data_IF_433092414034
#
_entry.id   IF_433092414034
#
_cell.length_a   1.000
_cell.length_b   1.000
_cell.length_c   1.000
_cell.angle_alpha   90.00
_cell.angle_beta   90.00
_cell.angle_gamma   90.00
#
_symmetry.space_group_name_H-M   'P 1'
#
loop_
_entity.id
_entity.type
_entity.pdbx_description
1 polymer ?
#
# COMPACT_ATOMS: atom_id res chain seq x y z
N UNK A 1 -20.30 -18.20 28.09
CA UNK A 1 -18.53 -17.38 28.56
C UNK A 1 -18.66 -16.37 27.32
N UNK A 2 -18.44 -15.18 27.49
CA UNK A 2 -18.19 -14.24 26.10
C UNK A 2 -17.23 -14.72 25.45
N UNK A 3 -16.80 -14.76 24.63
CA UNK A 3 -15.41 -14.82 23.69
C UNK A 3 -14.71 -13.52 23.70
N UNK A 4 -14.15 -13.11 24.60
CA UNK A 4 -13.73 -11.48 25.02
C UNK A 4 -12.82 -11.80 24.17
N UNK A 5 -12.59 -11.04 22.91
CA UNK A 5 -11.46 -10.19 22.77
C UNK A 5 -10.98 -8.98 22.73
N UNK A 6 -9.44 -8.62 21.92
CA UNK A 6 -8.81 -7.39 23.03
C UNK A 6 -8.00 -7.20 21.83
N UNK A 7 -7.84 -5.68 21.37
CA UNK A 7 -6.78 -5.32 20.82
C UNK A 7 -5.93 -4.41 21.92
N UNK A 8 -4.40 -4.88 21.21
CA UNK A 8 -3.48 -4.52 22.13
C UNK A 8 -2.36 -3.85 20.50
N UNK A 9 -2.13 -2.80 21.48
CA UNK A 9 -0.95 -1.53 20.50
C UNK A 9 -0.02 -1.58 21.36
N UNK A 10 1.23 -1.65 20.36
CA UNK A 10 2.71 -1.31 20.82
C UNK A 10 2.85 0.00 20.28
N UNK A 11 4.04 -0.01 21.20
CA UNK A 11 4.81 2.02 20.35
C UNK A 11 6.57 1.21 20.88
N UNK A 12 6.78 2.39 19.06
CA UNK A 12 8.55 2.32 19.57
C UNK A 12 8.89 3.02 20.53
N UNK A 13 10.39 3.22 20.92
CA UNK A 13 10.76 4.18 21.63
C UNK A 13 10.47 5.37 21.41
N UNK A 14 10.02 5.89 20.09
CA UNK A 14 9.62 7.50 19.71
C UNK A 14 7.78 7.46 19.94
N UNK A 15 7.07 6.27 20.36
CA UNK A 15 5.76 6.96 20.45
C UNK A 15 4.94 6.54 19.43
N UNK A 16 5.50 5.92 18.58
CA UNK A 16 5.08 5.91 17.20
C UNK A 16 4.23 4.43 16.86
N UNK A 17 3.48 3.73 16.66
CA UNK A 17 2.94 2.43 16.57
C UNK A 17 3.68 1.65 16.13
N UNK A 18 3.90 0.59 16.80
CA UNK A 18 5.16 -0.59 16.19
C UNK A 18 4.50 -1.65 15.73
N UNK A 19 3.21 -1.72 16.68
CA UNK A 19 2.43 -3.37 16.53
C UNK A 19 1.06 -3.20 16.60
N UNK A 20 0.05 -4.43 16.34
CA UNK A 20 -1.34 -4.41 16.58
C UNK A 20 -1.62 -5.49 16.93
N UNK A 21 -2.19 -6.41 18.04
CA UNK A 21 -2.50 -7.93 18.08
C UNK A 21 -3.91 -7.96 18.78
N UNK A 22 -4.52 -8.96 17.98
CA UNK A 22 -5.67 -9.53 18.75
C UNK A 22 -5.12 -10.45 19.80
N UNK A 23 -5.60 -10.49 20.89
CA UNK A 23 -5.83 -11.16 22.29
C UNK A 23 -7.06 -11.40 22.06
N UNK A 24 -7.95 -12.97 22.10
CA UNK A 24 -8.52 -13.91 22.36
C UNK A 24 -8.64 -14.31 23.52
N UNK A 25 -9.52 -14.52 24.75
CA UNK A 25 -9.43 -15.44 26.03
C UNK A 25 -9.20 -16.65 25.49
N UNK A 26 -8.04 -17.39 26.55
CA UNK A 26 -7.20 -18.17 26.60
C UNK A 26 -6.89 -18.76 24.99
N UNK A 27 -6.12 -17.73 24.22
CA UNK A 27 -5.33 -18.04 23.06
C UNK A 27 -3.71 -17.10 23.15
N UNK A 28 -3.03 -17.50 22.58
CA UNK A 28 -1.96 -16.51 21.94
C UNK A 28 -2.23 -15.54 21.47
N UNK A 29 -1.44 -14.15 21.56
CA UNK A 29 -2.07 -13.06 20.70
C UNK A 29 -1.54 -13.59 19.34
N UNK A 30 -2.26 -12.96 18.25
CA UNK A 30 -2.04 -13.12 17.23
C UNK A 30 -1.63 -11.82 16.35
N UNK A 31 -0.56 -11.17 15.77
CA UNK A 31 -0.30 -10.12 15.64
C UNK A 31 -0.84 -9.85 14.15
N UNK A 32 -1.66 -8.63 14.07
CA UNK A 32 -2.63 -8.40 12.97
C UNK A 32 -1.76 -7.11 12.19
N UNK A 33 -0.84 -6.17 12.61
CA UNK A 33 0.26 -5.55 11.99
C UNK A 33 1.14 -5.49 12.34
N UNK A 34 2.49 -5.26 11.81
CA UNK A 34 3.65 -4.53 12.89
C UNK A 34 4.38 -3.55 11.95
N UNK A 35 5.00 -2.54 12.18
CA UNK A 35 4.96 -1.14 11.30
C UNK A 35 6.85 -1.19 12.02
N UNK A 36 7.07 0.03 10.64
CA UNK A 36 8.25 0.81 10.48
C UNK A 36 8.56 1.81 10.03
N UNK A 37 9.26 2.87 10.54
CA UNK A 37 9.59 4.25 9.84
C UNK A 37 10.53 4.38 9.64
N UNK A 38 11.04 5.13 8.41
CA UNK A 38 11.89 5.86 8.31
C UNK A 38 12.32 7.16 9.13
N UNK A 39 13.63 7.58 9.24
CA UNK A 39 14.23 8.67 10.06
C UNK A 39 13.41 10.03 9.71
N UNK A 40 12.30 10.24 8.92
CA UNK A 40 11.24 11.10 8.73
C UNK A 40 9.93 11.08 9.65
N UNK A 41 10.10 9.85 10.13
CA UNK A 41 8.70 9.11 11.05
C UNK A 41 7.65 8.71 9.68
N UNK A 42 7.85 8.59 8.39
CA UNK A 42 6.92 8.07 7.31
C UNK A 42 7.15 6.48 7.37
N UNK A 43 5.87 5.96 7.76
CA UNK A 43 5.58 4.32 7.38
C UNK A 43 6.74 3.99 6.46
N UNK A 44 7.81 3.00 6.68
CA UNK A 44 8.74 2.40 5.85
C UNK A 44 7.94 1.36 5.13
N UNK A 45 7.89 0.03 6.27
CA UNK A 45 7.11 -1.11 6.05
C UNK A 45 5.75 -0.98 7.00
N UNK A 46 4.95 -1.30 6.19
CA UNK A 46 3.71 -2.65 7.29
C UNK A 46 3.63 -3.67 6.93
N UNK A 47 3.76 -4.88 7.92
CA UNK A 47 3.17 -6.15 7.63
C UNK A 47 2.00 -6.39 8.06
N UNK A 48 0.84 -6.91 6.99
CA UNK A 48 0.20 -7.32 8.13
C UNK A 48 -0.05 -8.48 8.12
N UNK A 49 -0.94 -9.50 9.62
CA UNK A 49 -0.85 -10.16 9.64
C UNK A 49 -1.04 -11.61 8.71
N UNK A 50 -1.79 -11.43 7.63
CA UNK A 50 -1.38 -12.68 6.35
C UNK A 50 -0.32 -12.49 5.77
N UNK A 51 0.85 -11.96 6.49
CA UNK A 51 2.22 -12.42 5.89
C UNK A 51 2.57 -11.06 4.84
N UNK A 52 1.59 -10.58 3.93
CA UNK A 52 1.60 -9.60 3.16
C UNK A 52 2.55 -8.37 3.68
N UNK A 53 3.80 -7.61 2.76
CA UNK A 53 4.74 -6.59 3.23
C UNK A 53 4.17 -5.33 2.41
N UNK A 54 3.42 -4.32 2.82
CA UNK A 54 3.59 -3.36 2.37
C UNK A 54 5.39 -2.89 2.64
N UNK A 55 6.13 -2.11 1.60
CA UNK A 55 7.43 -1.51 1.56
C UNK A 55 6.74 0.25 0.65
N UNK A 56 7.61 1.37 1.50
CA UNK A 56 7.31 2.56 0.67
C UNK A 56 8.26 3.32 0.83
N UNK A 57 8.47 3.77 -0.38
CA UNK A 57 9.79 4.86 -0.59
C UNK A 57 9.18 6.45 -0.71
N UNK A 58 9.88 7.06 0.03
CA UNK A 58 9.90 8.61 -0.42
C UNK A 58 11.44 9.38 -0.61
N UNK A 59 10.93 10.31 -1.39
CA UNK A 59 11.99 11.61 -2.11
C UNK A 59 12.66 11.90 -0.66
N UNK A 60 13.75 12.83 -1.35
CA UNK A 60 14.49 14.02 -0.25
C UNK A 60 13.46 15.51 0.15
N UNK A 61 12.26 15.30 -0.47
CA UNK A 61 10.90 16.30 -0.02
C UNK A 61 9.96 15.59 0.73
N UNK A 62 10.05 14.50 1.04
CA UNK A 62 9.16 13.27 1.94
C UNK A 62 8.01 13.13 1.00
N UNK A 63 7.99 13.02 -0.62
CA UNK A 63 6.95 12.74 -1.28
C UNK A 63 7.19 11.24 -1.44
N UNK A 64 6.10 10.34 -1.38
CA UNK A 64 5.84 8.98 -1.38
C UNK A 64 6.32 8.63 -3.27
N UNK A 65 7.34 8.04 -3.62
CA UNK A 65 7.58 7.80 -4.76
C UNK A 65 7.37 6.41 -5.39
N UNK A 66 7.67 5.69 -4.30
CA UNK A 66 6.78 4.25 -4.61
C UNK A 66 6.39 3.35 -3.42
N UNK A 67 5.29 2.26 -3.89
CA UNK A 67 4.74 1.49 -2.95
C UNK A 67 5.05 0.09 -3.29
N UNK A 68 5.42 -1.08 -2.66
CA UNK A 68 5.04 -2.62 -2.97
C UNK A 68 4.89 -3.22 -2.14
N UNK A 69 3.98 -4.03 -2.55
CA UNK A 69 3.05 -5.07 -2.21
C UNK A 69 3.95 -6.78 -2.45
N UNK A 70 4.72 -7.25 -1.52
CA UNK A 70 5.44 -8.51 -1.60
C UNK A 70 4.15 -9.52 -0.28
N UNK A 71 4.63 -10.71 -0.73
CA UNK A 71 4.40 -11.97 0.05
C UNK A 71 5.24 -13.23 -0.04
N UNK A 72 6.01 -13.29 1.19
CA UNK A 72 7.18 -14.26 0.69
C UNK A 72 6.70 -16.23 0.30
N UNK A 73 5.58 -16.40 0.09
CA UNK A 73 5.16 -17.51 -0.24
C UNK A 73 4.43 -17.45 -1.24
N UNK A 74 3.95 -16.15 -2.17
CA UNK A 74 3.14 -16.40 -3.19
C UNK A 74 3.33 -15.62 -4.18
N UNK A 75 3.37 -15.61 -5.20
CA UNK A 75 3.75 -14.77 -6.26
C UNK A 75 2.90 -13.43 -6.48
N UNK A 76 2.38 -12.60 -5.08
CA UNK A 76 2.49 -11.56 -5.45
C UNK A 76 3.33 -10.62 -5.34
N UNK A 77 3.44 -9.64 -6.61
CA UNK A 77 3.79 -9.10 -6.75
C UNK A 77 3.29 -7.89 -7.47
N UNK A 78 3.47 -6.67 -6.53
CA UNK A 78 2.60 -5.37 -6.93
C UNK A 78 3.07 -4.08 -6.54
N UNK A 79 3.35 -3.09 -7.43
CA UNK A 79 4.79 -1.90 -7.18
C UNK A 79 3.19 -0.66 -7.84
N UNK A 80 3.81 0.17 -6.90
CA UNK A 80 2.84 1.47 -7.77
C UNK A 80 4.03 2.44 -7.69
N UNK A 81 4.47 3.58 -8.24
CA UNK A 81 5.51 4.59 -8.17
C UNK A 81 4.60 5.35 -8.90
N UNK A 82 4.81 6.40 -8.22
CA UNK A 82 4.78 7.88 -8.25
C UNK A 82 5.28 8.83 -8.95
N UNK A 83 5.37 9.97 -9.93
CA UNK A 83 5.77 10.56 -10.51
C UNK A 83 5.72 11.88 -10.05
N UNK A 84 6.21 13.09 -9.91
CA UNK A 84 5.95 14.11 -9.73
C UNK A 84 6.58 15.25 -10.44
N UNK A 85 6.22 16.79 -10.93
CA UNK A 85 6.67 17.49 -11.64
C UNK A 85 7.95 18.18 -10.09
N UNK A 86 8.37 19.54 -11.23
CA UNK A 86 9.06 20.58 -10.35
C UNK A 86 8.39 21.23 -9.39
N UNK A 87 7.30 21.25 -9.31
CA UNK A 87 6.63 22.10 -8.56
C UNK A 87 5.79 21.30 -7.10
N UNK A 88 5.96 20.18 -7.35
CA UNK A 88 5.33 18.58 -6.57
C UNK A 88 4.21 18.51 -6.38
N UNK A 89 3.45 18.49 -8.03
CA UNK A 89 2.37 18.05 -8.53
C UNK A 89 2.44 16.93 -9.18
N UNK A 90 1.29 15.47 -8.53
CA UNK A 90 1.92 14.14 -9.26
C UNK A 90 1.41 14.38 -10.33
N UNK A 91 2.10 13.66 -11.18
CA UNK A 91 2.10 13.73 -12.71
C UNK A 91 1.84 12.50 -13.62
N UNK A 92 1.85 11.77 -13.05
CA UNK A 92 1.74 9.99 -13.33
C UNK A 92 1.76 8.92 -11.74
N UNK A 93 1.18 8.37 -11.78
CA UNK A 93 0.95 7.17 -11.21
C UNK A 93 1.02 5.70 -12.05
N UNK A 94 2.23 4.72 -12.10
CA UNK A 94 2.41 3.67 -12.35
C UNK A 94 2.40 2.17 -12.02
N UNK A 95 1.25 1.09 -11.62
CA UNK A 95 1.37 0.13 -11.51
C UNK A 95 1.59 -0.76 -12.36
N UNK A 96 2.45 -1.49 -11.89
CA UNK A 96 3.27 -3.04 -12.27
C UNK A 96 3.01 -3.91 -11.66
N UNK A 97 2.14 -5.21 -12.35
CA UNK A 97 2.46 -6.52 -11.55
C UNK A 97 0.94 -7.09 -11.70
N UNK A 98 -0.12 -7.43 -10.62
CA UNK A 98 -1.33 -7.90 -10.97
C UNK A 98 -2.23 -6.99 -11.05
N UNK A 99 -2.36 -5.81 -10.75
CA UNK A 99 -3.16 -4.69 -11.64
C UNK A 99 -2.25 -3.57 -12.37
N UNK A 100 -3.17 -3.25 -13.14
CA UNK A 100 -2.11 -2.19 -13.79
C UNK A 100 -3.54 -1.06 -14.63
N UNK A 101 -3.46 0.10 -13.40
CA UNK A 101 -4.22 0.92 -13.39
C UNK A 101 -3.19 2.31 -13.25
N UNK A 102 -2.55 3.00 -14.51
CA UNK A 102 -1.66 3.63 -14.31
C UNK A 102 -2.44 4.68 -15.28
N UNK A 103 -2.23 6.07 -14.59
CA UNK A 103 -3.02 7.40 -14.63
C UNK A 103 -2.41 8.11 -15.03
N UNK A 104 -1.91 9.01 -15.63
CA UNK A 104 -1.52 10.65 -15.69
C UNK A 104 -2.80 11.78 -15.62
N UNK A 105 -1.43 12.54 -15.02
CA UNK A 105 -2.43 13.67 -14.26
C UNK A 105 -1.92 15.07 -15.27
N UNK A 106 -2.82 16.45 -15.42
CA UNK A 106 -2.83 17.09 -16.03
C UNK A 106 -3.38 18.57 -15.35
N UNK A 107 -2.04 19.95 -15.27
CA UNK A 107 -2.32 20.85 -14.58
C UNK A 107 -2.89 21.74 -15.79
N UNK A 108 -3.55 22.99 -15.34
CA UNK A 108 -3.41 24.33 -15.65
C UNK A 108 -1.92 24.83 -14.78
N UNK A 109 -1.89 26.58 -15.46
CA UNK A 109 -1.23 26.55 -14.90
C UNK A 109 -1.24 27.71 -13.66
N UNK A 110 -2.19 27.69 -12.90
CA UNK A 110 -2.81 27.73 -11.32
C UNK A 110 -2.67 26.46 -10.41
N UNK A 111 -2.15 25.52 -10.65
CA UNK A 111 -2.01 24.14 -10.29
C UNK A 111 -3.14 23.19 -10.38
N UNK A 112 -4.79 24.02 -10.67
CA UNK A 112 -5.54 22.98 -10.85
C UNK A 112 -5.71 21.67 -11.88
N UNK A 113 -6.07 20.79 -11.18
CA UNK A 113 -6.33 19.42 -12.15
C UNK A 113 -7.25 19.28 -13.35
N UNK A 114 -6.75 19.22 -14.34
CA UNK A 114 -7.85 19.73 -15.81
C UNK A 114 -8.20 18.15 -16.23
N UNK A 115 -7.50 17.19 -16.36
CA UNK A 115 -7.52 15.97 -16.66
C UNK A 115 -6.38 14.61 -15.65
N UNK A 116 -7.39 13.89 -16.28
CA UNK A 116 -6.72 12.37 -15.54
C UNK A 116 -6.90 11.44 -16.52
N UNK A 117 -5.80 11.15 -17.51
CA UNK A 117 -5.42 9.82 -18.63
C UNK A 117 -5.33 8.58 -17.87
N UNK A 118 -6.43 7.91 -18.21
CA UNK A 118 -5.99 6.03 -17.70
C UNK A 118 -5.27 5.73 -18.67
N UNK A 119 -3.94 4.82 -18.78
CA UNK A 119 -3.29 4.38 -19.33
C UNK A 119 -3.36 3.21 -19.10
N UNK A 120 -3.63 2.77 -20.19
CA UNK A 120 -4.24 1.15 -20.33
C UNK A 120 -3.13 0.35 -21.04
N UNK A 121 -1.99 -0.61 -20.42
CA UNK A 121 -1.61 -1.24 -20.98
C UNK A 121 -2.24 -2.62 -22.02
N UNK A 122 -2.82 -2.16 -23.17
CA UNK A 122 -3.28 -3.47 -23.86
C UNK A 122 -1.96 -4.12 -24.59
N UNK A 123 -1.95 -5.26 -23.79
CA UNK A 123 -1.52 -6.33 -24.67
C UNK A 123 -0.83 -7.06 -23.91
N UNK A 124 -1.91 -7.84 -22.56
CA UNK A 124 -1.40 -9.13 -21.81
C UNK A 124 -2.97 -10.00 -22.10
N UNK A 125 -2.91 -11.01 -22.85
CA UNK A 125 -4.05 -12.11 -23.00
C UNK A 125 -4.47 -12.37 -21.73
N UNK A 126 -6.00 -12.91 -21.56
CA UNK A 126 -6.66 -12.73 -20.74
C UNK A 126 -6.32 -14.44 -19.66
N UNK A 127 -5.36 -14.16 -19.13
CA UNK A 127 -4.85 -16.12 -18.03
C UNK A 127 -6.34 -16.20 -17.16
N UNK A 128 -7.17 -16.67 -17.81
CA UNK A 128 -8.21 -17.57 -16.76
C UNK A 128 -7.76 -17.53 -15.11
N UNK A 129 -8.21 -17.19 -14.57
CA UNK A 129 -7.89 -17.44 -13.05
C UNK A 129 -9.03 -17.04 -12.25
N UNK A 130 -10.32 -17.66 -12.02
CA UNK A 130 -11.22 -17.41 -11.09
C UNK A 130 -10.23 -17.24 -9.18
N UNK A 131 -8.94 -17.37 -9.10
CA UNK A 131 -8.60 -17.03 -8.29
C UNK A 131 -7.67 -15.81 -8.08
N UNK A 132 -7.31 -15.27 -9.25
CA UNK A 132 -6.78 -13.88 -9.08
C UNK A 132 -7.31 -12.57 -8.63
N UNK A 133 -8.91 -12.79 -9.27
CA UNK A 133 -9.97 -11.92 -9.10
C UNK A 133 -9.99 -11.43 -7.64
N UNK A 134 -10.02 -12.17 -6.65
CA UNK A 134 -9.64 -12.15 -5.32
C UNK A 134 -9.35 -11.30 -5.02
N UNK A 135 -7.30 -11.45 -5.43
CA UNK A 135 -6.48 -10.48 -4.68
C UNK A 135 -6.12 -9.62 -5.40
N UNK A 136 -6.78 -9.17 -6.46
CA UNK A 136 -6.88 -7.80 -7.28
C UNK A 136 -8.00 -6.87 -6.25
N UNK A 137 -8.58 -7.13 -6.15
CA UNK A 137 -10.05 -6.72 -5.59
C UNK A 137 -9.66 -6.16 -3.65
N UNK A 138 -8.59 -7.45 -3.03
CA UNK A 138 -7.60 -6.64 -1.96
C UNK A 138 -7.09 -5.77 -2.78
N UNK A 139 -6.09 -5.78 -3.38
CA UNK A 139 -4.76 -4.71 -3.49
C UNK A 139 -5.43 -3.36 -4.24
N UNK A 140 -6.23 -3.51 -4.76
CA UNK A 140 -7.42 -2.07 -5.32
C UNK A 140 -8.03 -1.04 -4.26
N UNK A 141 -8.13 -2.17 -3.09
CA UNK A 141 -8.81 -1.30 -1.96
C UNK A 141 -8.05 -0.83 -1.36
N UNK A 142 -6.65 -1.45 -0.98
CA UNK A 142 -5.55 -1.22 -0.44
C UNK A 142 -4.93 0.20 -0.54
N UNK A 143 -4.53 0.30 -1.82
CA UNK A 143 -3.82 1.40 -2.56
C UNK A 143 -4.80 2.74 -2.27
N UNK A 144 -6.07 2.67 -2.10
CA UNK A 144 -7.28 3.58 -2.33
C UNK A 144 -7.59 4.53 -0.83
N UNK A 145 -7.16 3.72 0.47
CA UNK A 145 -7.36 3.55 1.78
C UNK A 145 -5.90 4.82 2.37
N UNK A 146 -4.88 5.45 1.42
CA UNK A 146 -3.96 5.94 2.05
C UNK A 146 -3.62 7.12 1.36
N UNK A 147 -4.41 7.86 0.36
CA UNK A 147 -4.28 9.32 -0.06
C UNK A 147 -5.58 10.16 0.69
#
# INVERSE_FOLDING_TARGET
MSDSSTLKYSYNKFGQLSAIHLQQANSTAVELAALSYDSQGNIQTLQFGNDITLTQKFDVFNRLTQQQLTHPAQALFDTCTYNYDSVNQLIARKEEGVSSHNINFEYNSLGQLIQQNLVSSENKKPRNTSGIVLVTLLANQKFKIMI
#
